data_IF_424888456344
#
_entry.id   IF_424888456344
#
_cell.length_a   1.000
_cell.length_b   1.000
_cell.length_c   1.000
_cell.angle_alpha   90.00
_cell.angle_beta   90.00
_cell.angle_gamma   90.00
#
_symmetry.space_group_name_H-M   'P 1'
#
loop_
_entity.id
_entity.type
_entity.pdbx_description
1 polymer ?
#
# COMPACT_ATOMS: atom_id res chain seq x y z
N UNK A 1 12.59 -11.64 7.60
CA UNK A 1 11.94 -12.55 6.17
C UNK A 1 13.05 -13.48 5.94
N UNK A 2 14.34 -12.59 5.08
CA UNK A 2 15.28 -12.83 4.42
C UNK A 2 16.15 -14.08 4.94
N UNK A 3 16.23 -13.94 6.51
CA UNK A 3 17.08 -14.82 7.05
C UNK A 3 16.05 -16.36 7.15
N UNK A 4 15.13 -16.27 7.19
CA UNK A 4 14.24 -17.79 7.46
C UNK A 4 13.95 -18.01 5.75
N UNK A 5 13.83 -17.75 5.04
CA UNK A 5 13.97 -17.86 3.33
C UNK A 5 14.69 -18.74 2.51
N UNK A 6 14.58 -19.83 2.41
CA UNK A 6 15.29 -21.14 1.58
C UNK A 6 15.89 -20.69 0.18
N UNK A 7 15.09 -20.04 0.24
CA UNK A 7 15.72 -19.56 -1.32
C UNK A 7 16.19 -18.33 -1.49
N UNK A 8 16.67 -17.54 -0.11
CA UNK A 8 17.65 -16.14 0.41
C UNK A 8 18.64 -15.82 -0.89
N UNK A 9 19.83 -16.97 -1.13
CA UNK A 9 20.83 -17.02 -1.68
C UNK A 9 20.58 -17.73 -3.04
N UNK A 10 19.41 -18.06 -3.50
CA UNK A 10 19.06 -18.51 -5.03
C UNK A 10 18.28 -17.29 -5.68
N UNK A 11 18.59 -16.84 -6.71
CA UNK A 11 18.23 -15.63 -7.79
C UNK A 11 17.81 -16.40 -9.13
N UNK A 12 17.31 -17.66 -9.14
CA UNK A 12 16.99 -18.03 -10.48
C UNK A 12 15.58 -17.41 -10.24
N UNK A 13 14.73 -17.47 -11.76
CA UNK A 13 13.69 -16.52 -11.88
C UNK A 13 12.69 -17.52 -11.11
N UNK A 14 13.06 -19.32 -11.03
CA UNK A 14 11.93 -19.89 -10.06
C UNK A 14 11.97 -19.71 -8.73
N UNK A 15 13.09 -19.45 -8.32
CA UNK A 15 13.48 -19.09 -7.05
C UNK A 15 12.73 -17.39 -6.74
N UNK A 16 13.14 -16.34 -7.20
CA UNK A 16 12.43 -15.27 -7.14
C UNK A 16 11.52 -15.15 -7.56
N UNK A 17 10.39 -15.90 -8.40
CA UNK A 17 8.69 -16.14 -8.01
C UNK A 17 8.69 -17.03 -6.27
N UNK A 18 9.13 -17.64 -6.17
CA UNK A 18 8.72 -18.11 -4.71
C UNK A 18 8.88 -17.53 -4.11
N UNK A 19 9.80 -16.62 -3.75
CA UNK A 19 10.13 -15.93 -2.73
C UNK A 19 9.65 -14.17 -2.75
N UNK A 20 8.49 -13.79 -4.14
CA UNK A 20 7.86 -12.96 -4.29
C UNK A 20 6.35 -13.38 -3.81
N UNK A 21 5.94 -14.52 -3.75
CA UNK A 21 4.85 -15.13 -3.44
C UNK A 21 4.94 -15.11 -2.21
N UNK A 22 6.11 -15.49 -1.43
CA UNK A 22 5.92 -15.88 0.49
C UNK A 22 5.78 -14.04 0.85
N UNK A 23 6.64 -13.09 0.33
CA UNK A 23 6.94 -11.82 0.47
C UNK A 23 5.42 -11.58 0.50
N UNK A 24 4.83 -11.55 -0.78
CA UNK A 24 3.43 -11.02 -0.96
C UNK A 24 2.62 -11.59 0.22
N UNK A 25 2.33 -12.65 0.62
CA UNK A 25 1.41 -13.50 1.89
C UNK A 25 1.81 -13.10 2.81
N UNK A 26 2.95 -13.19 3.09
CA UNK A 26 3.52 -12.77 4.44
C UNK A 26 3.62 -10.81 4.73
N UNK A 27 3.18 -9.79 3.98
CA UNK A 27 3.37 -8.70 3.99
C UNK A 27 2.06 -7.84 4.91
N UNK A 28 0.50 -8.37 4.45
CA UNK A 28 -0.35 -7.51 5.49
C UNK A 28 -0.63 -8.68 6.43
N UNK A 29 0.32 -9.97 6.99
CA UNK A 29 0.46 -9.89 8.51
C UNK A 29 1.59 -9.39 9.05
N UNK A 30 2.53 -9.12 8.40
CA UNK A 30 3.36 -7.93 9.10
C UNK A 30 2.60 -6.97 9.04
N UNK A 31 2.02 -6.15 8.37
CA UNK A 31 1.34 -4.72 8.54
C UNK A 31 0.26 -5.13 9.91
N UNK A 32 -0.59 -6.00 9.79
CA UNK A 32 -1.48 -6.32 10.87
C UNK A 32 -0.73 -6.47 12.15
N UNK A 33 0.39 -6.89 12.37
CA UNK A 33 1.28 -7.07 13.68
C UNK A 33 1.90 -5.87 14.11
N UNK A 34 2.02 -5.12 12.90
CA UNK A 34 2.79 -3.83 13.49
C UNK A 34 2.10 -3.15 13.82
N UNK A 35 0.54 -2.87 13.31
CA UNK A 35 -0.52 -1.70 13.57
C UNK A 35 -1.04 -2.58 15.00
N UNK A 36 -1.27 -3.31 15.23
CA UNK A 36 -1.77 -4.10 16.55
C UNK A 36 -1.13 -3.67 17.72
N UNK A 37 0.23 -4.30 17.27
CA UNK A 37 1.78 -3.69 18.36
C UNK A 37 2.13 -1.70 18.75
N UNK A 38 1.67 -1.32 18.05
CA UNK A 38 1.70 0.07 18.11
C UNK A 38 0.46 0.81 18.62
N UNK A 39 -0.57 -0.08 19.02
CA UNK A 39 -1.52 0.43 20.05
C UNK A 39 -1.63 -0.80 21.08
N UNK A 40 -0.69 -1.55 21.52
CA UNK A 40 -0.48 -2.12 22.55
C UNK A 40 -1.38 -3.25 22.59
N UNK A 41 -1.97 -3.59 21.16
CA UNK A 41 -2.83 -4.80 21.13
C UNK A 41 -1.82 -6.14 21.00
N UNK A 42 -2.58 -7.32 21.46
CA UNK A 42 -2.01 -8.07 20.96
C UNK A 42 -2.26 -9.17 19.61
N UNK A 43 -1.02 -9.47 19.01
CA UNK A 43 -0.94 -10.03 17.72
C UNK A 43 -2.38 -11.15 17.50
N UNK A 44 -3.29 -10.93 16.15
CA UNK A 44 -4.00 -12.05 15.58
C UNK A 44 -3.17 -12.71 14.82
N UNK A 45 -3.66 -14.15 14.77
CA UNK A 45 -2.97 -15.26 13.36
C UNK A 45 -4.24 -15.21 12.52
N UNK A 46 -3.76 -15.19 11.04
CA UNK A 46 -4.66 -15.56 9.65
C UNK A 46 -5.28 -17.19 9.94
N UNK A 47 -6.14 -16.79 9.62
CA UNK A 47 -7.84 -18.29 9.57
C UNK A 47 -7.57 -18.40 8.19
N UNK A 48 -7.13 -20.26 8.26
CA UNK A 48 -7.50 -20.68 6.69
C UNK A 48 -9.06 -20.45 5.94
N UNK A 49 -9.93 -20.42 7.13
CA UNK A 49 -11.64 -20.42 6.56
C UNK A 49 -12.02 -18.92 5.55
N UNK A 50 -10.89 -18.21 6.11
CA UNK A 50 -11.12 -16.27 5.56
C UNK A 50 -10.14 -16.47 4.33
N UNK A 51 -10.91 -15.75 3.53
CA UNK A 51 -10.12 -14.80 2.23
C UNK A 51 -9.19 -14.02 2.01
N UNK A 52 -8.16 -13.58 1.75
CA UNK A 52 -7.17 -12.70 1.94
C UNK A 52 -7.67 -11.21 2.33
N UNK A 53 -8.49 -10.67 1.80
CA UNK A 53 -9.21 -9.01 2.92
C UNK A 53 -9.60 -9.28 3.97
N UNK A 54 -10.37 -10.58 4.46
CA UNK A 54 -11.12 -10.77 5.28
C UNK A 54 -10.38 -11.25 6.48
N UNK A 55 -8.91 -12.15 6.02
CA UNK A 55 -8.11 -12.09 7.32
C UNK A 55 -7.30 -10.80 7.44
N UNK A 56 -7.13 -9.82 6.63
CA UNK A 56 -6.11 -8.12 7.05
C UNK A 56 -7.35 -7.69 7.51
N UNK A 57 -8.69 -7.83 7.32
CA UNK A 57 -9.31 -6.98 8.54
C UNK A 57 -9.53 -7.80 9.31
N UNK A 58 -9.61 -9.16 9.71
CA UNK A 58 -9.24 -9.90 11.01
C UNK A 58 -8.24 -9.57 11.69
N UNK A 59 -7.15 -9.65 11.28
CA UNK A 59 -5.70 -9.76 11.90
C UNK A 59 -5.46 -7.92 12.25
N UNK A 60 -5.92 -7.03 11.52
CA UNK A 60 -5.96 -5.78 11.89
C UNK A 60 -6.98 -5.25 12.80
N UNK A 61 -8.06 -5.36 13.15
CA UNK A 61 -9.59 -4.97 13.74
C UNK A 61 -10.34 -6.36 14.73
N UNK A 62 -9.83 -7.23 14.87
CA UNK A 62 -10.30 -8.58 15.67
C UNK A 62 -11.90 -8.59 14.96
N UNK A 63 -12.72 -8.07 13.61
CA UNK A 63 -13.96 -8.46 12.87
C UNK A 63 -13.31 -8.50 11.30
N UNK A 64 -14.33 -9.41 11.28
CA UNK A 64 -14.52 -8.52 9.67
C UNK A 64 -15.66 -8.18 9.30
N UNK A 65 -15.55 -6.35 8.18
CA UNK A 65 -16.45 -5.88 8.31
C UNK A 65 -17.17 -6.69 7.25
N UNK A 66 -18.38 -6.03 6.72
CA UNK A 66 -19.97 -6.16 5.76
C UNK A 66 -19.41 -6.46 4.32
N UNK A 67 -19.87 -7.49 3.63
CA UNK A 67 -19.56 -8.15 2.51
C UNK A 67 -18.88 -6.78 1.31
N UNK A 68 -19.49 -6.09 1.76
CA UNK A 68 -19.40 -4.25 0.63
C UNK A 68 -18.09 -3.80 0.99
N UNK A 69 -17.83 -3.85 1.93
CA UNK A 69 -16.38 -3.21 2.76
C UNK A 69 -15.15 -3.99 2.01
N UNK A 70 -15.27 -5.35 2.38
CA UNK A 70 -14.44 -6.20 1.81
C UNK A 70 -14.39 -6.21 0.28
N UNK A 71 -15.38 -6.02 -0.34
CA UNK A 71 -15.29 -6.62 -1.74
C UNK A 71 -14.80 -4.54 -1.69
N UNK A 72 -15.08 -3.84 -1.34
CA UNK A 72 -14.22 -2.30 -2.11
C UNK A 72 -13.30 -2.80 -1.77
N UNK A 73 -12.74 -2.77 -0.89
CA UNK A 73 -11.30 -3.27 -0.22
C UNK A 73 -10.39 -4.13 -1.29
N UNK A 74 -11.21 -5.27 -1.93
CA UNK A 74 -10.55 -6.05 -2.46
C UNK A 74 -10.80 -5.60 -3.91
N UNK A 75 -11.22 -4.80 -4.58
CA UNK A 75 -11.16 -3.92 -5.86
C UNK A 75 -10.09 -2.65 -5.61
N UNK A 76 -10.35 -2.55 -4.31
CA UNK A 76 -9.25 -1.27 -4.29
C UNK A 76 -7.37 -2.03 -4.36
N UNK A 77 -7.09 -3.32 -3.84
CA UNK A 77 -6.22 -3.95 -3.89
C UNK A 77 -5.88 -4.50 -5.27
N UNK A 78 -6.76 -4.60 -5.84
CA UNK A 78 -6.41 -4.92 -7.57
C UNK A 78 -6.16 -3.42 -8.39
N UNK A 79 -6.91 -2.39 -8.06
CA UNK A 79 -6.55 -0.83 -8.47
C UNK A 79 -4.86 -0.50 -8.19
N UNK A 80 -4.32 -0.93 -7.29
CA UNK A 80 -3.25 -0.75 -6.43
C UNK A 80 -2.47 -1.75 -7.31
N UNK A 81 -2.66 -3.09 -7.92
CA UNK A 81 -1.69 -3.96 -8.21
C UNK A 81 -0.47 -3.85 -9.29
N UNK A 82 -1.08 -2.66 -9.97
CA UNK A 82 -0.05 -2.36 -11.04
C UNK A 82 -0.31 -0.41 -11.35
N UNK A 83 1.21 -0.02 -11.64
CA UNK A 83 0.76 1.08 -12.12
C UNK A 83 1.78 1.27 -12.85
N UNK A 84 2.15 1.51 -14.54
CA UNK A 84 3.39 1.35 -14.96
C UNK A 84 4.87 1.98 -14.30
N UNK A 85 4.33 3.29 -13.88
CA UNK A 85 5.61 4.38 -13.07
C UNK A 85 5.82 4.47 -11.56
N UNK A 86 5.31 3.10 -11.47
CA UNK A 86 4.96 3.21 -9.72
C UNK A 86 6.67 3.45 -9.18
N UNK A 87 6.87 4.58 -8.49
CA UNK A 87 8.46 4.40 -8.17
C UNK A 87 8.81 3.55 -7.50
N UNK A 88 8.20 3.14 -6.40
CA UNK A 88 8.81 1.88 -5.87
C UNK A 88 8.98 0.67 -6.33
N UNK A 89 8.45 0.51 -7.54
CA UNK A 89 8.78 -0.39 -8.45
C UNK A 89 9.98 -0.16 -9.29
N UNK A 90 9.94 0.92 -9.80
CA UNK A 90 11.79 1.79 -10.18
C UNK A 90 12.61 0.95 -9.06
N UNK A 91 12.50 2.07 -7.66
CA UNK A 91 13.62 2.09 -7.24
C UNK A 91 14.03 0.00 -6.67
N UNK A 92 12.90 -0.38 -6.83
CA UNK A 92 13.15 -2.41 -6.62
C UNK A 92 14.13 -2.58 -7.93
N UNK A 93 13.63 -2.04 -8.81
CA UNK A 93 14.44 -2.18 -10.26
C UNK A 93 15.97 -2.45 -10.39
N UNK A 94 16.20 -0.62 -9.81
CA UNK A 94 17.51 -0.24 -9.31
C UNK A 94 18.40 -1.13 -8.81
N UNK A 95 17.95 -1.64 -7.77
CA UNK A 95 18.47 -2.10 -6.70
C UNK A 95 19.22 -3.65 -7.47
N UNK A 96 18.29 -4.13 -7.94
CA UNK A 96 18.27 -5.54 -8.76
C UNK A 96 18.79 -5.89 -9.68
N UNK A 97 19.11 -4.57 -10.15
CA UNK A 97 19.79 -4.41 -11.29
C UNK A 97 21.70 -4.43 -10.80
N UNK A 98 21.60 -4.26 -9.78
CA UNK A 98 23.01 -4.76 -9.27
C UNK A 98 23.17 -6.16 -8.48
N UNK A 99 22.11 -6.77 -8.76
CA UNK A 99 22.34 -8.49 -8.75
C UNK A 99 21.71 -8.26 -7.19
N UNK A 100 21.27 -7.75 -6.64
CA UNK A 100 21.06 -7.53 -5.11
C UNK A 100 19.81 -8.78 -5.16
N UNK A 101 19.33 -9.30 -3.68
CA UNK A 101 18.48 -10.43 -3.95
C UNK A 101 16.98 -9.92 -3.67
N UNK A 102 16.31 -9.93 -3.94
CA UNK A 102 14.37 -9.46 -3.68
C UNK A 102 14.08 -9.16 -2.39
N UNK A 103 15.08 -9.45 -1.32
CA UNK A 103 14.39 -8.82 -0.45
C UNK A 103 15.00 -7.77 0.05
N UNK A 104 16.62 -7.28 -0.38
CA UNK A 104 17.03 -5.97 -0.08
C UNK A 104 15.88 -5.36 -1.32
N UNK A 105 15.57 -5.55 -2.32
CA UNK A 105 14.86 -4.46 -3.34
C UNK A 105 13.65 -4.31 -3.02
N UNK A 106 12.97 -5.02 -2.18
CA UNK A 106 11.76 -4.62 -1.58
C UNK A 106 11.72 -4.48 -0.14
N UNK A 107 12.57 -4.04 0.65
CA UNK A 107 12.61 -3.05 1.59
C UNK A 107 13.56 -1.71 0.85
N UNK A 108 13.93 -1.21 0.22
CA UNK A 108 14.16 -0.26 -0.70
C UNK A 108 12.94 0.28 -1.45
N UNK A 109 11.92 -0.70 -1.97
CA UNK A 109 10.83 -0.33 -2.50
C UNK A 109 10.03 0.26 -1.52
N UNK A 110 10.01 -0.48 -0.48
CA UNK A 110 8.94 0.23 0.90
C UNK A 110 9.56 1.41 1.73
N UNK A 111 11.15 1.57 1.68
CA UNK A 111 11.68 2.75 1.98
C UNK A 111 11.37 3.92 0.74
N UNK A 112 10.98 3.85 0.02
CA UNK A 112 10.97 4.44 -1.73
C UNK A 112 9.06 5.03 -1.14
N UNK A 113 8.23 3.75 -0.93
CA UNK A 113 7.09 4.18 -0.49
C UNK A 113 6.60 4.99 0.36
N UNK A 114 7.17 4.86 1.59
CA UNK A 114 7.04 6.33 2.90
C UNK A 114 7.16 7.72 2.37
N UNK A 115 7.53 7.78 1.22
CA UNK A 115 8.16 9.13 0.92
C UNK A 115 6.73 10.19 0.83
N UNK A 116 6.66 11.18 0.88
CA UNK A 116 5.46 11.85 1.00
C UNK A 116 4.66 12.23 -0.66
N UNK A 117 5.89 12.38 -1.43
CA UNK A 117 5.40 12.42 -3.13
C UNK A 117 4.94 10.85 -3.22
N UNK A 118 4.78 10.16 -2.71
CA UNK A 118 4.69 8.89 -3.23
C UNK A 118 3.30 7.83 -2.23
N UNK A 119 3.71 7.16 -1.14
CA UNK A 119 2.59 6.13 -0.65
C UNK A 119 2.63 7.75 0.37
N UNK A 120 2.98 8.54 1.30
CA UNK A 120 2.45 9.25 2.17
C UNK A 120 1.53 10.54 0.79
N UNK A 121 1.40 10.43 0.33
CA UNK A 121 -0.14 10.83 -0.78
C UNK A 121 -1.30 10.40 -0.44
N UNK A 122 -1.09 9.20 -0.28
CA UNK A 122 -2.59 8.29 0.43
C UNK A 122 -3.15 8.76 2.06
N UNK A 123 -2.03 9.07 2.43
CA UNK A 123 -1.74 9.58 3.88
C UNK A 123 -2.47 10.70 4.02
N UNK A 124 -1.58 11.87 3.29
CA UNK A 124 -2.27 13.42 3.09
C UNK A 124 -3.71 13.44 2.89
N UNK A 125 -4.47 12.68 1.87
CA UNK A 125 -5.55 12.45 1.34
C UNK A 125 -6.30 12.06 2.54
N UNK A 126 -6.51 11.26 3.25
CA UNK A 126 -7.09 10.82 4.27
C UNK A 126 -6.79 11.82 5.63
N UNK A 127 -6.23 12.72 5.22
CA UNK A 127 -6.25 14.34 6.44
C UNK A 127 -7.12 15.02 6.10
N UNK A 128 -6.95 15.51 4.53
CA UNK A 128 -7.68 16.05 3.67
C UNK A 128 -9.70 16.10 4.13
N UNK A 129 -10.04 14.42 3.44
CA UNK A 129 -11.14 14.16 4.19
C UNK A 129 -11.73 13.91 5.54
N UNK A 130 -10.78 14.02 6.81
CA UNK A 130 -11.27 13.96 7.87
C UNK A 130 -11.23 15.53 7.92
N UNK A 131 -10.43 16.40 7.69
CA UNK A 131 -10.60 17.97 7.76
C UNK A 131 -11.99 18.43 6.73
N UNK A 132 -12.63 17.99 5.48
CA UNK A 132 -13.89 18.45 5.26
C UNK A 132 -15.26 17.55 5.84
N UNK A 133 -14.54 16.81 6.52
CA UNK A 133 -15.79 15.80 7.39
C UNK A 133 -16.77 15.42 6.37
N UNK A 134 -17.79 16.30 6.02
CA UNK A 134 -19.03 15.64 5.16
C UNK A 134 -19.18 16.38 3.78
N UNK A 135 -19.75 15.29 3.10
CA UNK A 135 -20.08 15.65 1.64
C UNK A 135 -19.94 17.11 1.50
N UNK A 136 -21.22 17.35 2.15
CA UNK A 136 -22.02 18.84 1.75
C UNK A 136 -20.65 20.50 1.82
N UNK A 137 -19.79 20.08 2.56
CA UNK A 137 -18.93 20.88 3.07
C UNK A 137 -18.12 20.83 1.57
N UNK A 138 -17.57 19.58 1.03
CA UNK A 138 -16.33 19.59 0.24
C UNK A 138 -16.13 21.02 -0.76
N UNK A 139 -17.19 21.37 -1.55
CA UNK A 139 -17.23 22.63 -2.29
C UNK A 139 -16.77 23.24 -1.97
N UNK A 140 -17.39 23.52 -0.41
CA UNK A 140 -16.77 25.15 -0.10
C UNK A 140 -14.96 24.77 0.23
N UNK A 141 -14.89 24.18 0.62
CA UNK A 141 -13.55 23.10 1.22
C UNK A 141 -12.48 23.57 0.14
N UNK A 142 -12.76 23.00 -1.20
CA UNK A 142 -12.52 22.73 -2.03
C UNK A 142 -12.14 24.16 -2.90
N UNK A 143 -13.15 25.21 -2.76
CA UNK A 143 -12.73 26.77 -3.65
C UNK A 143 -11.86 27.49 -2.88
N UNK A 144 -11.66 27.27 -1.57
CA UNK A 144 -11.30 28.25 -0.18
C UNK A 144 -9.57 27.58 -0.46
N UNK A 145 -9.56 26.35 -0.76
CA UNK A 145 -7.74 25.71 -1.03
C UNK A 145 -7.72 25.85 -2.23
N UNK A 146 -8.56 26.32 -3.20
CA UNK A 146 -7.86 26.80 -4.61
C UNK A 146 -7.62 28.40 -4.74
N UNK A 147 -8.36 29.67 -3.90
CA UNK A 147 -7.67 30.54 -3.73
C UNK A 147 -6.95 30.79 -2.93
N UNK A 148 -6.14 30.13 -1.96
CA UNK A 148 -5.48 29.79 -1.46
C UNK A 148 -3.86 29.18 -2.01
N UNK A 149 -4.48 28.80 -3.26
CA UNK A 149 -3.38 28.20 -4.09
C UNK A 149 -2.47 26.25 -2.88
N UNK A 150 -3.50 25.95 -2.67
CA UNK A 150 -3.24 24.88 -1.89
C UNK A 150 -3.39 23.78 -3.15
N UNK A 151 -2.33 22.71 -2.87
CA UNK A 151 -2.58 21.50 -3.71
C UNK A 151 -3.75 20.65 -2.81
N UNK A 152 -4.47 20.43 -3.95
CA UNK A 152 -5.67 19.39 -3.83
C UNK A 152 -4.94 17.58 -3.72
N UNK A 153 -4.89 17.26 -2.77
CA UNK A 153 -4.18 15.96 -2.91
C UNK A 153 -5.52 15.08 -3.82
N UNK A 154 -4.63 13.94 -4.57
CA UNK A 154 -5.42 13.27 -5.23
C UNK A 154 -5.98 13.97 -6.38
N UNK A 155 -5.82 15.01 -6.89
CA UNK A 155 -5.77 15.74 -8.12
C UNK A 155 -4.45 15.95 -8.86
N UNK A 156 -4.14 15.76 -10.09
CA UNK A 156 -2.98 16.30 -10.89
C UNK A 156 -1.88 15.41 -10.52
N UNK A 157 -1.41 14.95 -11.84
CA UNK A 157 -0.11 14.13 -12.08
C UNK A 157 0.95 14.72 -13.23
N UNK A 158 2.47 14.88 -12.37
CA UNK A 158 3.72 15.49 -13.43
C UNK A 158 3.31 14.55 -14.66
N UNK A 159 3.36 12.90 -14.66
CA UNK A 159 3.29 12.14 -15.41
C UNK A 159 2.03 12.10 -16.53
N UNK A 160 1.16 11.74 -16.00
CA UNK A 160 -0.34 11.81 -16.48
C UNK A 160 -0.84 13.27 -16.67
N UNK A 161 -0.44 14.22 -16.97
CA UNK A 161 -0.56 15.90 -17.39
C UNK A 161 -2.22 15.45 -18.44
N UNK A 162 -1.83 14.41 -19.80
CA UNK A 162 -2.69 14.12 -20.50
C UNK A 162 -3.63 13.42 -20.09
N UNK A 163 -4.05 12.80 -19.11
CA UNK A 163 -4.89 12.28 -18.46
C UNK A 163 -6.08 12.67 -17.47
N UNK A 164 -5.44 14.27 -17.46
CA UNK A 164 -6.64 14.94 -16.63
C UNK A 164 -7.40 15.04 -17.11
N UNK A 165 -7.59 15.15 -18.39
CA UNK A 165 -8.66 16.06 -19.59
C UNK A 165 -9.70 14.38 -19.72
N UNK A 166 -9.22 13.40 -19.42
CA UNK A 166 -10.54 11.96 -19.36
C UNK A 166 -11.81 12.56 -18.24
#
# INVERSE_FOLDING_TARGET
MALEDKDTKDNSPKANMRKAMRIFAKTPTAVAAYFRTRKGKSIIAPSKKLSFSENFFKMMFNKVPDKEIVRAFDISLILYAEHSFNVSTFTARTITSSLSDLHGAITGAIASLKGPLHGGANEAVMHMMKEIGKPEKAKAWIENALNKKKVVMGFGHRVYLSLIHI
#
